data_IF_066438752734
#
_entry.id   IF_066438752734
#
_cell.length_a   1.000
_cell.length_b   1.000
_cell.length_c   1.000
_cell.angle_alpha   90.00
_cell.angle_beta   90.00
_cell.angle_gamma   90.00
#
_symmetry.space_group_name_H-M   'P 1'
#
loop_
_entity.id
_entity.type
_entity.pdbx_description
1 polymer ?
#
# COMPACT_ATOMS: atom_id res chain seq x y z
N UNK A 1 16.70 -5.33 -10.76
CA UNK A 1 17.61 -5.50 -8.93
C UNK A 1 17.61 -4.13 -8.52
N UNK A 2 17.08 -4.03 -7.20
CA UNK A 2 17.88 -2.69 -6.53
C UNK A 2 18.94 -3.48 -5.61
N UNK A 3 19.67 -2.78 -5.87
CA UNK A 3 21.03 -2.72 -4.51
C UNK A 3 21.07 -1.93 -3.31
N UNK A 4 20.45 -2.28 -2.55
CA UNK A 4 20.07 -1.48 -1.00
C UNK A 4 21.33 -2.11 -0.13
N UNK A 5 21.94 -0.73 0.13
CA UNK A 5 22.98 -1.18 1.53
C UNK A 5 22.02 -1.50 2.74
N UNK A 6 23.56 -2.09 3.47
CA UNK A 6 23.20 -2.64 5.07
C UNK A 6 24.13 -2.01 5.76
N UNK A 7 23.86 -1.90 6.93
CA UNK A 7 24.86 -1.94 8.13
C UNK A 7 25.98 -2.37 8.32
N UNK A 8 26.24 -3.26 8.22
CA UNK A 8 26.96 -4.16 7.88
C UNK A 8 28.42 -3.88 6.90
N UNK A 9 28.04 -2.97 6.10
CA UNK A 9 28.38 -2.96 4.90
C UNK A 9 27.98 -3.42 3.60
N UNK A 10 27.62 -4.71 3.83
CA UNK A 10 26.98 -5.70 2.64
C UNK A 10 25.97 -4.98 1.92
N UNK A 11 25.42 -5.60 0.90
CA UNK A 11 24.13 -5.16 -0.40
C UNK A 11 23.59 -6.24 -0.05
N UNK A 12 21.93 -5.82 -0.08
CA UNK A 12 20.82 -6.11 -0.32
C UNK A 12 19.81 -6.16 -1.84
N UNK A 13 19.88 -7.42 -2.22
CA UNK A 13 19.43 -7.60 -3.71
C UNK A 13 18.12 -7.69 -3.43
N UNK A 14 17.38 -6.16 -3.51
CA UNK A 14 15.73 -6.61 -3.64
C UNK A 14 15.02 -6.53 -4.76
N UNK A 15 14.06 -7.24 -5.42
CA UNK A 15 13.42 -7.36 -6.59
C UNK A 15 11.71 -7.17 -6.01
N UNK A 16 11.50 -6.19 -6.31
CA UNK A 16 10.28 -5.05 -6.20
C UNK A 16 9.22 -5.62 -6.47
N UNK A 17 8.76 -6.55 -7.86
CA UNK A 17 7.89 -6.56 -8.66
C UNK A 17 7.59 -8.26 -8.00
N UNK A 18 8.87 -9.11 -7.18
CA UNK A 18 8.39 -10.62 -6.81
C UNK A 18 8.66 -10.46 -4.98
N UNK A 19 8.79 -8.91 -4.73
CA UNK A 19 8.99 -9.02 -2.93
C UNK A 19 10.16 -10.20 -2.90
N UNK A 20 11.17 -9.72 -3.09
CA UNK A 20 12.19 -11.52 -3.00
C UNK A 20 13.40 -9.86 -2.47
N UNK A 21 14.33 -10.48 -1.25
CA UNK A 21 14.77 -10.42 -0.85
C UNK A 21 16.78 -11.51 -1.13
N UNK A 22 17.78 -10.70 -1.33
CA UNK A 22 18.86 -11.73 -1.22
C UNK A 22 20.05 -10.81 -0.36
N UNK A 23 20.88 -11.82 -0.12
CA UNK A 23 22.40 -11.69 1.04
C UNK A 23 23.01 -12.41 0.46
N UNK A 24 24.13 -12.11 -0.51
CA UNK A 24 24.91 -12.66 -1.33
C UNK A 24 23.90 -14.06 -2.29
N UNK A 25 24.04 -15.37 -2.00
CA UNK A 25 23.55 -16.31 -2.64
C UNK A 25 22.09 -16.49 -2.11
N UNK A 26 21.87 -16.27 -0.37
CA UNK A 26 20.88 -16.69 0.25
C UNK A 26 19.27 -15.99 -0.07
N UNK A 27 18.51 -16.09 -0.01
CA UNK A 27 17.09 -15.92 0.00
C UNK A 27 16.66 -15.60 1.01
N UNK A 28 16.15 -14.26 1.77
CA UNK A 28 15.77 -13.66 2.94
C UNK A 28 14.13 -14.02 3.04
N UNK A 29 13.48 -14.64 3.54
CA UNK A 29 12.22 -14.30 3.78
C UNK A 29 11.72 -13.15 4.08
N UNK A 30 10.17 -13.04 3.03
CA UNK A 30 9.46 -11.60 3.18
C UNK A 30 8.78 -11.76 4.72
N UNK A 31 9.25 -10.44 5.79
CA UNK A 31 8.29 -10.16 7.07
C UNK A 31 7.03 -10.50 7.01
N UNK A 32 6.58 -10.39 5.99
CA UNK A 32 4.89 -10.81 5.37
C UNK A 32 4.74 -12.38 5.79
N UNK A 33 5.43 -12.69 4.56
CA UNK A 33 5.64 -14.87 4.66
C UNK A 33 5.46 -15.13 5.97
N UNK A 34 6.90 -14.40 6.73
CA UNK A 34 6.89 -15.16 7.82
C UNK A 34 5.61 -14.75 9.04
N UNK A 35 4.88 -13.86 8.60
CA UNK A 35 3.80 -13.45 9.36
C UNK A 35 2.44 -14.88 9.18
N UNK A 36 2.29 -14.79 8.42
CA UNK A 36 1.26 -15.49 7.46
C UNK A 36 1.37 -17.36 7.77
N UNK A 37 2.59 -17.55 8.62
CA UNK A 37 2.17 -19.03 9.19
C UNK A 37 1.75 -18.68 10.63
N UNK A 38 1.42 -17.61 11.48
CA UNK A 38 0.72 -17.37 12.59
C UNK A 38 -0.01 -16.77 12.74
N UNK A 39 -0.35 -15.97 11.23
CA UNK A 39 -1.90 -15.08 11.13
C UNK A 39 -2.22 -16.11 9.83
N UNK A 40 -2.47 -17.17 9.56
CA UNK A 40 -3.72 -18.07 8.68
C UNK A 40 -4.39 -16.98 8.20
N UNK A 41 -4.69 -17.36 7.05
CA UNK A 41 -5.92 -16.90 6.10
C UNK A 41 -6.51 -18.05 5.30
N UNK A 42 -7.82 -18.25 6.14
CA UNK A 42 -8.58 -19.42 5.45
C UNK A 42 -9.21 -18.60 3.80
N UNK A 43 -9.14 -18.55 2.77
CA UNK A 43 -9.48 -17.79 1.58
C UNK A 43 -10.64 -18.36 1.25
N UNK A 44 -11.08 -19.86 1.79
CA UNK A 44 -12.46 -20.93 1.36
C UNK A 44 -13.29 -20.24 2.08
N UNK A 45 -13.06 -20.21 3.43
CA UNK A 45 -14.09 -19.82 4.89
C UNK A 45 -14.33 -18.13 4.71
N UNK A 46 -13.24 -17.33 3.91
CA UNK A 46 -13.49 -15.85 3.95
C UNK A 46 -14.35 -15.42 3.15
N UNK A 47 -14.31 -16.35 1.84
CA UNK A 47 -15.32 -16.21 0.34
C UNK A 47 -16.55 -16.56 0.75
N UNK A 48 -16.36 -17.65 1.43
CA UNK A 48 -18.30 -18.19 1.29
C UNK A 48 -18.87 -17.30 2.32
N UNK A 49 -17.98 -16.67 3.53
CA UNK A 49 -18.90 -16.23 4.39
C UNK A 49 -19.37 -14.45 4.19
N UNK A 50 -18.37 -13.53 3.15
CA UNK A 50 -19.02 -12.95 2.47
C UNK A 50 -19.17 -12.21 1.37
N UNK A 51 -19.45 -13.64 0.63
CA UNK A 51 -20.46 -13.93 -0.35
C UNK A 51 -21.66 -14.33 0.10
N UNK A 52 -21.73 -14.98 1.20
CA UNK A 52 -23.37 -14.98 2.26
C UNK A 52 -23.38 -13.35 2.48
N UNK A 53 -22.82 -12.84 3.08
CA UNK A 53 -22.84 -11.40 3.71
C UNK A 53 -23.24 -10.56 2.57
N UNK A 54 -22.84 -10.49 1.61
CA UNK A 54 -23.36 -9.44 0.41
C UNK A 54 -23.68 -9.90 -0.57
N UNK A 55 -24.38 -11.19 -0.87
CA UNK A 55 -25.08 -11.90 -1.90
C UNK A 55 -24.29 -11.85 -3.15
N UNK A 56 -22.87 -11.11 -3.18
CA UNK A 56 -22.17 -12.10 -4.34
C UNK A 56 -21.64 -13.37 -4.04
N UNK A 57 -21.13 -13.77 -5.87
CA UNK A 57 -20.70 -15.07 -5.82
C UNK A 57 -19.36 -14.92 -5.34
N UNK A 58 -18.67 -15.89 -5.38
CA UNK A 58 -17.19 -16.35 -4.78
C UNK A 58 -16.09 -15.53 -6.06
N UNK A 59 -16.29 -15.73 -7.08
CA UNK A 59 -16.06 -14.88 -8.22
C UNK A 59 -15.90 -13.36 -8.12
N UNK A 60 -16.88 -13.24 -7.95
CA UNK A 60 -16.87 -11.32 -7.79
C UNK A 60 -16.77 -10.96 -6.33
N UNK A 61 -16.52 -11.71 -5.50
CA UNK A 61 -15.41 -11.25 -4.48
C UNK A 61 -14.18 -11.47 -4.38
N UNK A 62 -13.35 -12.46 -4.90
CA UNK A 62 -12.57 -12.68 -5.35
C UNK A 62 -11.64 -11.68 -6.45
N UNK A 63 -12.46 -11.26 -7.43
CA UNK A 63 -12.20 -9.96 -8.62
C UNK A 63 -12.49 -8.42 -7.29
N UNK A 64 -13.15 -8.70 -6.84
CA UNK A 64 -13.44 -7.39 -5.88
C UNK A 64 -11.69 -7.48 -5.01
N UNK A 65 -11.42 -7.86 -4.25
CA UNK A 65 -10.45 -8.23 -3.57
C UNK A 65 -9.15 -8.31 -4.40
N UNK A 66 -8.84 -8.25 -5.49
CA UNK A 66 -7.84 -8.10 -6.72
C UNK A 66 -7.80 -6.62 -7.15
N UNK A 67 -9.36 -6.06 -7.08
CA UNK A 67 -9.74 -4.81 -7.33
C UNK A 67 -8.49 -4.16 -5.86
N UNK A 68 -9.17 -4.26 -4.81
CA UNK A 68 -8.73 -3.75 -3.82
C UNK A 68 -7.40 -3.52 -3.64
N UNK A 69 -6.35 -4.49 -4.17
CA UNK A 69 -5.34 -4.51 -3.97
C UNK A 69 -4.67 -3.42 -4.61
N UNK A 70 -5.03 -3.13 -6.33
CA UNK A 70 -4.48 -1.95 -7.21
C UNK A 70 -4.98 -0.86 -6.53
N UNK A 71 -5.50 -1.15 -5.78
CA UNK A 71 -5.90 0.89 -4.96
C UNK A 71 -4.85 0.85 -4.09
N UNK A 72 -4.54 0.05 -3.06
CA UNK A 72 -3.62 -0.01 -2.56
C UNK A 72 -2.08 0.54 -2.82
N UNK A 73 -2.06 -0.42 -3.85
CA UNK A 73 -0.98 -0.03 -4.82
C UNK A 73 -0.54 1.59 -5.24
N UNK A 74 -1.86 1.97 -5.84
CA UNK A 74 -2.39 3.46 -6.36
C UNK A 74 -1.68 4.35 -4.86
N UNK A 75 -2.36 4.21 -3.95
CA UNK A 75 -2.42 5.30 -2.93
C UNK A 75 -0.74 4.97 -2.35
N UNK A 76 -0.18 4.02 -2.07
CA UNK A 76 0.95 3.77 -1.96
C UNK A 76 2.22 4.48 -2.66
N UNK A 77 2.29 4.57 -3.95
CA UNK A 77 2.78 5.06 -5.37
C UNK A 77 2.95 6.25 -4.84
N UNK A 78 1.56 7.08 -4.87
CA UNK A 78 1.10 8.13 -4.24
C UNK A 78 1.49 8.97 -3.16
N UNK A 79 1.63 8.24 -2.15
CA UNK A 79 1.73 8.55 -0.65
C UNK A 79 3.46 8.71 -0.90
N UNK A 80 4.32 7.84 -1.78
CA UNK A 80 5.47 7.51 -1.64
C UNK A 80 6.50 8.99 -2.71
N UNK A 81 5.56 9.12 -3.74
CA UNK A 81 6.13 10.16 -4.51
C UNK A 81 5.65 11.87 -3.75
N UNK A 82 5.03 12.12 -3.21
CA UNK A 82 4.86 12.49 -2.22
C UNK A 82 5.50 13.11 -1.60
N UNK A 83 5.90 12.22 -0.37
CA UNK A 83 6.95 12.33 0.74
C UNK A 83 8.15 12.51 -0.06
N UNK A 84 8.86 11.74 -0.54
CA UNK A 84 9.85 12.20 -1.84
C UNK A 84 10.23 12.86 -2.36
N UNK A 85 9.16 13.85 -2.88
CA UNK A 85 8.98 15.76 -3.57
C UNK A 85 9.53 14.67 -5.31
N UNK A 86 9.10 13.37 -5.45
CA UNK A 86 9.28 13.21 -6.87
C UNK A 86 7.10 13.36 -7.42
N UNK A 87 7.28 13.31 -9.09
CA UNK A 87 6.19 14.10 -10.07
C UNK A 87 4.71 13.20 -9.67
N UNK A 88 3.76 13.28 -9.26
CA UNK A 88 2.70 12.55 -9.25
C UNK A 88 2.79 10.62 -10.06
N UNK A 89 1.99 9.41 -9.79
CA UNK A 89 2.43 8.42 -10.62
C UNK A 89 1.32 8.82 -11.44
N UNK A 90 1.84 7.93 -12.98
CA UNK A 90 1.43 7.90 -14.03
C UNK A 90 -0.33 7.84 -13.77
N UNK A 91 -0.88 6.50 -13.07
CA UNK A 91 -2.24 6.51 -13.33
C UNK A 91 -3.15 8.16 -12.77
N UNK A 92 -1.87 9.12 -12.08
CA UNK A 92 -2.98 10.42 -11.28
C UNK A 92 -3.38 10.99 -12.97
N UNK A 93 -2.78 10.74 -14.37
CA UNK A 93 -3.06 11.67 -15.29
C UNK A 93 -4.41 11.27 -16.02
N UNK A 94 -4.36 9.40 -15.57
CA UNK A 94 -5.57 9.04 -16.45
C UNK A 94 -6.76 9.25 -14.96
N UNK A 95 -6.82 9.33 -14.06
CA UNK A 95 -7.88 10.61 -13.11
C UNK A 95 -8.25 11.39 -13.67
N UNK A 96 -7.27 12.51 -13.68
CA UNK A 96 -7.80 13.52 -14.28
C UNK A 96 -8.25 13.89 -15.69
N UNK A 97 -7.69 13.20 -16.05
CA UNK A 97 -8.74 12.80 -17.58
C UNK A 97 -9.53 12.35 -17.93
N UNK A 98 -9.87 11.18 -16.96
CA UNK A 98 -11.51 10.68 -16.73
C UNK A 98 -12.51 11.74 -15.86
N UNK A 99 -11.92 12.73 -15.09
CA UNK A 99 -12.71 13.68 -14.37
C UNK A 99 -12.73 14.59 -15.41
N UNK A 100 -12.18 15.26 -16.17
CA UNK A 100 -12.26 15.87 -17.48
C UNK A 100 -13.10 15.67 -18.93
N UNK A 101 -13.74 14.33 -18.61
CA UNK A 101 -14.59 13.41 -19.58
C UNK A 101 -15.68 13.46 -18.63
N UNK A 102 -16.10 13.49 -17.49
CA UNK A 102 -17.16 13.21 -16.43
C UNK A 102 -17.24 14.61 -16.55
N UNK A 103 -16.82 15.91 -16.02
CA UNK A 103 -17.23 16.88 -16.09
C UNK A 103 -17.84 17.85 -17.67
N UNK A 104 -17.08 17.75 -18.67
CA UNK A 104 -18.02 18.09 -20.25
C UNK A 104 -19.28 17.53 -20.26
N UNK A 105 -18.85 15.73 -20.04
CA UNK A 105 -20.81 15.14 -20.10
C UNK A 105 -21.71 15.89 -19.52
N UNK A 106 -21.26 16.27 -17.55
CA UNK A 106 -22.32 16.81 -17.21
C UNK A 106 -22.84 18.33 -17.34
N UNK A 107 -21.58 19.16 -18.22
CA UNK A 107 -21.99 20.60 -18.69
C UNK A 107 -22.28 20.56 -19.71
N UNK A 108 -22.97 19.26 -20.67
CA UNK A 108 -23.72 19.38 -22.00
C UNK A 108 -25.25 19.28 -22.07
N UNK A 109 -25.46 19.04 -20.28
CA UNK A 109 -27.16 18.67 -19.84
C UNK A 109 -27.99 19.73 -19.58
N UNK A 110 -27.33 21.25 -19.66
CA UNK A 110 -28.26 22.37 -20.18
C UNK A 110 -28.66 23.25 -21.08
N UNK A 111 -29.48 22.56 -21.68
CA UNK A 111 -30.70 23.10 -22.85
C UNK A 111 -32.07 22.58 -23.02
N UNK A 112 -32.70 22.76 -22.27
CA UNK A 112 -33.85 22.20 -22.86
C UNK A 112 -34.62 23.18 -24.27
N UNK A 113 -35.05 21.91 -25.00
CA UNK A 113 -36.03 22.55 -25.80
C UNK A 113 -36.65 21.49 -26.97
N UNK A 114 -37.59 21.07 -27.05
CA UNK A 114 -38.35 20.03 -27.82
C UNK A 114 -38.42 20.05 -29.37
N UNK A 115 -38.55 18.91 -29.81
CA UNK A 115 -38.64 19.00 -31.32
C UNK A 115 -38.20 17.36 -31.75
N UNK A 116 -39.42 16.44 -32.10
CA UNK A 116 -39.73 15.46 -32.19
C UNK A 116 -38.99 15.11 -33.78
N UNK A 117 -38.94 13.28 -33.74
CA UNK A 117 -38.63 12.56 -34.63
C UNK A 117 -37.64 12.67 -36.18
N UNK A 118 -36.92 11.72 -36.22
CA UNK A 118 -37.38 10.49 -36.90
C UNK A 118 -35.80 9.18 -37.23
N UNK A 119 -36.13 8.27 -37.50
CA UNK A 119 -35.06 7.43 -37.80
C UNK A 119 -34.64 7.68 -38.21
N UNK A 120 -33.21 6.90 -38.87
CA UNK A 120 -31.80 6.50 -39.79
C UNK A 120 -31.07 5.13 -39.37
N UNK A 121 -30.80 4.40 -39.27
CA UNK A 121 -29.65 3.23 -39.41
C UNK A 121 -28.34 3.84 -40.29
N UNK A 122 -27.48 3.27 -39.39
CA UNK A 122 -26.31 3.00 -39.24
C UNK A 122 -25.17 3.89 -39.71
N UNK A 123 -24.03 3.35 -39.03
CA UNK A 123 -23.02 3.26 -39.25
C UNK A 123 -21.56 2.92 -38.09
N UNK A 124 -21.30 2.33 -38.06
CA UNK A 124 -19.59 1.96 -37.25
C UNK A 124 -19.12 2.90 -36.37
N UNK A 125 -18.65 2.43 -35.17
CA UNK A 125 -17.81 2.89 -34.24
C UNK A 125 -17.57 1.61 -33.42
N UNK A 126 -16.45 0.88 -33.41
CA UNK A 126 -15.74 0.20 -32.68
C UNK A 126 -14.67 0.77 -31.95
N UNK A 127 -15.01 1.18 -31.34
CA UNK A 127 -13.45 2.21 -30.22
C UNK A 127 -13.86 1.94 -28.92
N UNK A 128 -15.09 2.21 -28.38
CA UNK A 128 -15.81 2.05 -27.27
C UNK A 128 -14.93 1.04 -25.78
N UNK A 129 -15.39 0.06 -26.31
CA UNK A 129 -14.84 -1.12 -25.24
C UNK A 129 -13.15 -1.36 -24.57
N UNK A 130 -12.81 -1.40 -25.65
CA UNK A 130 -10.66 -1.42 -25.16
C UNK A 130 -10.36 -0.26 -24.54
N UNK A 131 -10.83 0.88 -24.71
CA UNK A 131 -10.50 2.38 -24.02
C UNK A 131 -11.18 2.23 -22.17
N UNK A 132 -12.19 1.75 -21.96
CA UNK A 132 -12.99 1.08 -20.81
C UNK A 132 -11.92 -0.07 -19.71
N UNK A 133 -11.40 -1.12 -20.88
CA UNK A 133 -10.72 -2.26 -20.35
C UNK A 133 -9.51 -1.60 -20.01
N UNK A 134 -8.57 -0.94 -20.52
CA UNK A 134 -7.20 -0.03 -20.14
C UNK A 134 -7.50 0.53 -18.83
N UNK A 135 -8.55 1.45 -18.93
CA UNK A 135 -8.41 2.39 -17.58
C UNK A 135 -8.91 1.50 -16.14
N UNK A 136 -9.72 0.62 -16.55
CA UNK A 136 -9.98 0.11 -15.19
C UNK A 136 -8.90 -1.40 -14.97
N UNK A 137 -8.15 -1.53 -15.87
CA UNK A 137 -6.37 -1.92 -15.30
C UNK A 137 -5.83 -1.59 -14.85
N UNK A 138 -5.78 0.26 -14.88
CA UNK A 138 -4.81 0.96 -14.17
C UNK A 138 -5.74 1.79 -12.39
N UNK A 139 -6.84 1.59 -12.86
CA UNK A 139 -7.75 2.43 -11.83
C UNK A 139 -9.02 1.73 -11.36
N UNK A 140 -8.80 1.68 -9.69
CA UNK A 140 -9.69 1.18 -8.79
C UNK A 140 -11.32 1.87 -9.05
N UNK A 141 -11.20 3.22 -8.84
CA UNK A 141 -12.17 4.19 -8.86
C UNK A 141 -12.68 4.37 -8.04
N UNK A 142 -12.08 4.19 -6.81
CA UNK A 142 -11.70 4.69 -5.63
C UNK A 142 -10.73 6.28 -5.03
N UNK A 143 -9.81 6.19 -6.28
CA UNK A 143 -9.08 7.17 -5.76
C UNK A 143 -8.87 8.16 -5.88
N UNK A 144 -10.00 8.82 -6.00
CA UNK A 144 -10.30 10.21 -5.61
C UNK A 144 -10.43 11.04 -4.13
N UNK A 145 -11.46 9.36 -3.92
CA UNK A 145 -11.84 9.60 -1.73
C UNK A 145 -10.39 9.38 -1.27
N UNK A 146 -9.39 8.74 -1.89
CA UNK A 146 -8.36 8.20 -1.17
C UNK A 146 -7.38 8.97 -0.91
N UNK A 147 -7.04 9.97 -2.37
CA UNK A 147 -5.60 10.99 -2.43
C UNK A 147 -6.14 11.91 -1.83
N UNK A 148 -7.50 12.34 -1.35
CA UNK A 148 -7.84 13.51 -0.21
C UNK A 148 -7.02 12.91 1.12
N UNK A 149 -7.40 11.89 1.50
CA UNK A 149 -7.22 11.10 2.79
C UNK A 149 -5.86 11.03 2.78
N UNK A 150 -4.89 10.52 1.99
CA UNK A 150 -3.54 10.48 1.33
C UNK A 150 -3.13 12.09 1.73
N UNK A 151 -3.21 13.00 1.19
CA UNK A 151 -3.12 14.46 1.44
C UNK A 151 -3.09 14.74 2.85
N UNK A 152 -4.42 14.77 3.22
CA UNK A 152 -4.00 15.19 4.75
C UNK A 152 -3.14 14.68 5.82
N UNK A 153 -2.86 12.82 5.19
CA UNK A 153 -1.73 11.83 6.13
C UNK A 153 -0.69 12.62 5.80
N UNK A 154 -0.19 12.48 4.83
CA UNK A 154 1.10 13.15 4.00
C UNK A 154 1.54 14.87 4.79
N UNK A 155 0.22 15.60 4.79
CA UNK A 155 0.48 16.96 5.57
C UNK A 155 1.19 16.97 7.20
N UNK A 156 -0.33 15.68 7.57
CA UNK A 156 0.05 15.52 9.08
C UNK A 156 1.55 14.92 9.45
N UNK A 157 1.96 13.91 8.46
CA UNK A 157 3.47 13.29 8.65
C UNK A 157 4.22 14.84 8.52
N UNK A 158 4.12 15.30 7.03
CA UNK A 158 5.56 16.47 7.36
C UNK A 158 5.40 17.62 8.37
N UNK A 159 4.22 17.49 9.08
CA UNK A 159 3.96 18.47 10.43
C UNK A 159 4.57 18.25 11.56
N UNK A 160 4.65 16.74 11.68
CA UNK A 160 5.16 16.56 13.15
C UNK A 160 6.54 15.88 12.75
N UNK A 161 7.13 15.31 11.52
CA UNK A 161 8.11 14.46 11.58
C UNK A 161 8.54 14.97 10.11
N UNK A 162 10.26 14.59 10.36
CA UNK A 162 11.40 14.77 9.16
C UNK A 162 11.23 13.72 8.78
N UNK A 163 10.72 13.49 7.01
CA UNK A 163 10.87 11.95 6.63
C UNK A 163 12.23 11.79 6.38
N UNK A 164 12.62 10.54 6.79
CA UNK A 164 13.97 9.95 6.32
C UNK A 164 13.85 8.76 5.07
N UNK A 165 13.11 8.28 4.93
CA UNK A 165 13.28 7.29 3.75
C UNK A 165 11.61 6.54 3.71
N UNK A 166 11.38 6.19 2.47
CA UNK A 166 9.98 5.79 2.10
C UNK A 166 10.53 4.49 1.39
N UNK A 167 9.67 3.59 1.64
CA UNK A 167 9.83 2.10 0.65
C UNK A 167 11.38 1.65 1.27
N UNK A 168 11.65 2.21 2.32
CA UNK A 168 12.95 1.43 2.90
C UNK A 168 13.08 0.05 3.02
N UNK A 169 14.15 -0.77 2.49
CA UNK A 169 14.25 -2.55 3.03
C UNK A 169 15.05 -2.13 3.93
N UNK A 170 14.82 -2.99 5.35
CA UNK A 170 15.34 -3.82 6.06
C UNK A 170 15.85 -4.77 6.40
N UNK A 171 16.80 -5.74 6.38
CA UNK A 171 17.00 -6.85 6.51
C UNK A 171 17.72 -7.32 7.50
N UNK A 172 17.38 -8.49 8.14
CA UNK A 172 18.36 -8.89 9.16
C UNK A 172 18.95 -10.26 8.90
N UNK A 173 20.35 -10.31 7.79
CA UNK A 173 20.63 -11.43 7.35
C UNK A 173 20.90 -12.91 8.18
N UNK A 174 21.07 -13.18 9.56
CA UNK A 174 21.11 -13.83 10.57
C UNK A 174 19.88 -14.32 11.00
N UNK A 175 18.81 -13.74 11.24
CA UNK A 175 17.59 -14.17 11.03
C UNK A 175 16.75 -14.80 9.91
N UNK A 176 17.79 -14.49 8.55
CA UNK A 176 16.94 -14.78 7.49
C UNK A 176 16.09 -14.38 6.82
N UNK A 177 15.51 -13.02 7.39
CA UNK A 177 14.42 -12.25 6.95
C UNK A 177 14.82 -10.58 6.56
N UNK A 178 13.80 -10.13 5.35
CA UNK A 178 13.39 -8.93 5.13
C UNK A 178 12.59 -8.19 5.42
N UNK A 179 12.46 -7.26 4.81
CA UNK A 179 10.86 -6.59 4.14
C UNK A 179 10.92 -4.85 3.95
N UNK A 180 10.25 -4.27 3.44
CA UNK A 180 10.18 -2.83 2.81
C UNK A 180 9.04 -2.45 3.74
N UNK A 181 9.67 -1.02 5.01
CA UNK A 181 8.80 0.03 4.94
C UNK A 181 8.51 0.72 4.54
N UNK A 182 6.99 1.44 4.71
CA UNK A 182 6.68 2.57 3.88
C UNK A 182 7.43 3.77 4.02
N UNK A 183 7.39 3.93 5.31
CA UNK A 183 7.73 5.41 6.06
C UNK A 183 8.83 4.92 7.17
N UNK A 184 10.29 5.80 7.03
CA UNK A 184 11.35 5.78 8.39
C UNK A 184 11.01 7.37 8.15
N UNK A 185 10.98 8.07 9.33
CA UNK A 185 11.34 9.35 10.55
C UNK A 185 11.45 9.73 11.30
N UNK A 186 11.79 10.83 11.42
CA UNK A 186 12.28 11.26 12.98
C UNK A 186 11.11 12.04 13.53
N UNK A 187 10.97 12.19 14.95
CA UNK A 187 9.45 12.41 15.27
C UNK A 187 10.28 14.54 15.67
N UNK A 188 9.77 15.25 15.00
CA UNK A 188 10.21 16.85 15.35
C UNK A 188 10.30 17.16 16.75
N UNK A 189 9.29 16.37 17.74
CA UNK A 189 9.54 17.24 18.85
C UNK A 189 10.28 16.24 20.33
N UNK A 190 9.99 14.93 19.52
CA UNK A 190 10.90 14.17 20.36
C UNK A 190 12.35 13.58 20.12
N UNK A 191 12.77 13.66 19.31
CA UNK A 191 14.09 13.11 18.07
C UNK A 191 14.09 11.38 18.22
N UNK A 192 12.87 10.98 18.51
CA UNK A 192 12.50 9.26 18.30
C UNK A 192 11.91 9.29 16.92
N UNK A 193 12.44 8.00 16.80
CA UNK A 193 12.37 7.39 14.93
C UNK A 193 11.09 7.07 14.80
N UNK A 194 10.26 7.15 13.86
CA UNK A 194 8.55 6.59 13.65
C UNK A 194 9.40 5.72 12.57
N UNK A 195 8.46 4.61 12.39
CA UNK A 195 8.14 3.89 11.21
C UNK A 195 6.95 3.02 10.91
N UNK A 196 6.14 3.38 9.89
CA UNK A 196 4.46 2.97 9.71
C UNK A 196 4.57 2.78 8.55
N UNK A 197 3.82 1.96 8.16
CA UNK A 197 3.31 0.99 7.07
C UNK A 197 1.36 1.46 6.74
N UNK A 198 1.67 1.89 5.10
CA UNK A 198 0.25 2.64 4.73
C UNK A 198 -0.72 1.42 4.86
N UNK A 199 -2.21 1.86 5.20
CA UNK A 199 -3.36 0.54 4.77
C UNK A 199 -4.06 1.31 4.34
N UNK A 200 -5.02 1.16 3.19
CA UNK A 200 -6.26 1.51 2.66
C UNK A 200 -7.43 0.60 2.98
N UNK A 201 -7.37 0.10 4.26
CA UNK A 201 -8.65 -0.61 4.74
C UNK A 201 -9.68 0.31 5.31
N UNK A 202 -10.73 0.36 5.30
CA UNK A 202 -11.95 1.09 5.92
C UNK A 202 -12.14 0.66 7.24
N UNK A 203 -11.66 -0.40 7.41
CA UNK A 203 -11.80 -0.91 8.74
C UNK A 203 -10.18 -1.44 9.31
N UNK A 204 -9.63 -0.88 10.34
CA UNK A 204 -8.40 -1.81 11.39
C UNK A 204 -9.26 -2.49 12.43
N UNK A 205 -9.81 -1.26 13.17
CA UNK A 205 -10.68 -1.82 14.17
C UNK A 205 -12.00 -2.69 14.37
N UNK A 206 -11.00 -3.76 14.90
CA UNK A 206 -12.33 -5.18 15.51
C UNK A 206 -11.88 -4.57 16.99
N UNK A 207 -13.20 -3.78 17.64
CA UNK A 207 -13.48 -3.48 18.87
C UNK A 207 -13.56 -4.41 20.14
N UNK A 208 -13.86 -5.76 19.19
CA UNK A 208 -14.25 -7.08 19.80
C UNK A 208 -13.50 -8.13 20.64
N UNK A 209 -13.40 -8.34 21.33
CA UNK A 209 -12.63 -9.58 21.56
C UNK A 209 -13.04 -10.87 21.29
N UNK A 210 -12.08 -11.25 19.90
CA UNK A 210 -12.64 -11.96 19.16
C UNK A 210 -14.24 -12.47 18.66
N UNK A 211 -14.41 -11.05 17.82
CA UNK A 211 -15.38 -11.21 16.68
C UNK A 211 -16.01 -12.48 16.20
N UNK A 212 -16.88 -12.95 15.85
CA UNK A 212 -17.24 -14.52 15.66
C UNK A 212 -16.79 -14.49 14.48
N UNK A 213 -16.00 -13.85 13.80
CA UNK A 213 -14.85 -13.80 12.72
C UNK A 213 -13.80 -14.50 13.08
N UNK A 214 -12.82 -13.72 14.19
CA UNK A 214 -11.51 -13.54 14.40
C UNK A 214 -11.39 -15.14 15.66
N UNK A 215 -10.05 -15.57 15.21
CA UNK A 215 -9.55 -16.96 15.35
C UNK A 215 -8.47 -16.15 16.47
N UNK A 216 -7.98 -17.28 17.39
CA UNK A 216 -6.62 -17.37 17.61
C UNK A 216 -5.82 -17.02 16.89
N UNK A 217 -3.90 -16.57 17.00
CA UNK A 217 -2.98 -17.05 16.18
C UNK A 217 -2.69 -18.08 16.51
N UNK A 218 -1.67 -18.64 15.40
CA UNK A 218 -1.08 -20.31 15.70
C UNK A 218 0.59 -19.93 16.53
N UNK A 219 0.79 -21.26 17.00
CA UNK A 219 2.22 -21.25 17.83
C UNK A 219 2.42 -20.19 18.76
N UNK A 220 3.80 -19.77 18.62
CA UNK A 220 4.30 -18.85 19.97
C UNK A 220 3.09 -17.50 19.85
N UNK A 221 2.53 -16.84 18.91
CA UNK A 221 1.31 -16.01 19.13
C UNK A 221 -0.30 -16.57 19.35
N UNK A 222 -0.17 -17.04 19.51
CA UNK A 222 -1.73 -17.92 20.42
C UNK A 222 -2.27 -17.32 20.99
N UNK A 223 -1.74 -16.08 21.27
CA UNK A 223 -2.46 -15.39 23.25
C UNK A 223 -2.85 -13.98 22.45
N UNK A 224 -2.34 -13.77 20.77
CA UNK A 224 -2.89 -12.80 20.53
C UNK A 224 -4.45 -12.92 18.83
N UNK A 225 -5.25 -12.60 18.93
CA UNK A 225 -6.06 -12.42 18.07
C UNK A 225 -5.84 -12.38 16.39
N UNK A 226 -6.00 -13.08 15.89
CA UNK A 226 -5.76 -13.10 14.06
C UNK A 226 -6.81 -12.36 13.90
N UNK A 227 -6.51 -11.24 13.33
CA UNK A 227 -7.29 -10.28 13.02
C UNK A 227 -5.69 -9.09 11.96
N UNK A 228 -6.35 -8.36 11.40
CA UNK A 228 -5.56 -7.77 10.19
C UNK A 228 -4.69 -6.71 11.07
N UNK A 229 -5.32 -5.92 11.87
CA UNK A 229 -4.60 -5.31 13.27
C UNK A 229 -3.21 -5.72 14.01
N UNK A 230 -3.46 -6.83 14.64
CA UNK A 230 -2.72 -7.58 15.09
C UNK A 230 -1.60 -8.09 14.39
N UNK A 231 -1.69 -8.44 13.00
CA UNK A 231 -0.72 -8.67 11.78
C UNK A 231 0.19 -7.64 11.51
N UNK A 232 -0.83 -6.53 11.35
CA UNK A 232 0.32 -5.06 10.80
C UNK A 232 0.98 -4.42 11.98
N UNK A 233 0.30 -4.45 13.66
CA UNK A 233 1.12 -4.12 13.96
C UNK A 233 2.38 -5.27 14.51
N UNK A 234 2.29 -6.32 14.70
CA UNK A 234 3.42 -7.21 14.69
C UNK A 234 4.27 -7.11 12.79
N UNK A 235 3.75 -6.74 12.17
CA UNK A 235 4.87 -6.49 10.66
C UNK A 235 5.50 -5.09 11.15
N UNK A 236 5.07 -4.16 11.69
CA UNK A 236 5.78 -2.75 12.17
C UNK A 236 6.69 -3.19 13.19
N UNK A 237 6.33 -4.32 14.53
CA UNK A 237 7.32 -4.81 15.23
C UNK A 237 8.33 -5.20 15.11
N UNK A 238 8.19 -6.41 14.04
CA UNK A 238 9.64 -6.93 13.35
C UNK A 238 10.33 -6.23 12.53
N UNK A 239 9.75 -4.97 11.81
CA UNK A 239 10.66 -4.10 11.42
C UNK A 239 11.54 -3.26 12.07
N UNK A 240 10.81 -3.13 13.44
CA UNK A 240 12.19 -2.04 14.53
C UNK A 240 12.69 -3.28 15.06
N UNK A 241 12.97 -4.49 15.35
CA UNK A 241 13.68 -5.21 16.17
C UNK A 241 14.76 -5.41 14.71
N UNK A 242 14.19 -5.45 13.40
CA UNK A 242 15.09 -6.01 12.61
C UNK A 242 16.14 -4.83 12.59
N UNK A 243 15.65 -3.51 12.39
CA UNK A 243 16.29 -2.21 12.90
C UNK A 243 17.61 -2.09 14.06
N UNK A 244 16.51 -2.53 14.97
CA UNK A 244 17.61 -2.28 16.49
C UNK A 244 18.57 -3.41 16.33
N UNK A 245 18.09 -4.59 16.01
CA UNK A 245 19.43 -6.09 15.89
C UNK A 245 20.62 -5.68 14.64
N UNK A 246 19.94 -5.25 13.83
CA UNK A 246 21.50 -4.89 12.69
C UNK A 246 21.97 -3.27 12.98
N UNK A 247 21.71 -2.82 13.83
CA UNK A 247 22.42 -1.68 14.28
C UNK A 247 21.89 -0.14 13.45
N UNK A 248 21.11 -0.30 12.29
CA UNK A 248 20.57 0.81 11.32
C UNK A 248 20.30 2.10 12.32
N UNK A 249 20.09 2.53 13.19
CA UNK A 249 20.30 3.80 13.94
C UNK A 249 21.90 3.84 14.01
N UNK A 250 22.37 3.22 15.35
CA UNK A 250 23.52 3.58 15.71
C UNK A 250 24.71 3.02 14.99
N UNK A 251 24.77 2.70 13.69
CA UNK A 251 25.50 3.17 12.65
C UNK A 251 25.05 3.99 11.85
N UNK A 252 25.21 5.00 11.94
CA UNK A 252 24.08 6.33 11.41
C UNK A 252 23.44 6.01 10.20
N UNK A 253 23.35 4.88 9.84
CA UNK A 253 22.76 4.16 8.43
C UNK A 253 22.18 5.35 7.75
N UNK A 254 20.94 5.70 8.02
CA UNK A 254 20.44 7.30 7.79
C UNK A 254 20.99 8.47 7.87
N UNK A 255 21.26 8.63 6.92
CA UNK A 255 22.94 9.43 6.94
C UNK A 255 24.21 9.63 5.84
N UNK A 256 24.80 8.56 6.40
CA UNK A 256 25.49 7.93 5.53
C UNK A 256 25.43 6.82 4.14
N UNK A 257 24.57 5.92 4.61
CA UNK A 257 23.98 4.87 3.02
C UNK A 257 22.69 5.26 2.54
N UNK A 258 21.83 6.41 3.20
CA UNK A 258 20.80 6.26 2.94
C UNK A 258 20.60 7.89 2.85
N UNK A 259 20.77 8.30 2.57
CA UNK A 259 20.77 10.22 2.28
C UNK A 259 19.09 10.66 2.50
N UNK A 260 19.11 11.06 3.76
CA UNK A 260 17.46 11.44 4.56
C UNK A 260 17.34 12.37 3.09
N UNK A 261 15.79 11.94 2.99
CA UNK A 261 14.71 12.95 2.63
C UNK A 261 14.57 14.21 2.64
N UNK A 262 14.60 14.47 3.79
CA UNK A 262 14.75 15.89 4.49
C UNK A 262 15.89 15.90 5.11
N UNK A 263 16.62 16.95 4.13
CA UNK A 263 18.05 17.28 4.33
C UNK A 263 18.08 18.55 5.73
N UNK A 264 17.87 18.27 6.31
CA UNK A 264 17.45 19.11 7.50
C UNK A 264 17.83 17.98 8.98
N UNK A 265 17.61 16.77 8.53
CA UNK A 265 18.20 15.18 9.27
C UNK A 265 19.62 14.93 9.51
N UNK A 266 20.59 15.39 8.59
CA UNK A 266 21.79 15.38 8.41
C UNK A 266 22.93 15.85 9.43
N UNK A 267 22.27 16.94 10.19
CA UNK A 267 23.05 17.45 10.70
C UNK A 267 22.74 16.46 12.68
#
# INVERSE_FOLDING_TARGET
MSRIPHPSGATILHENKWHQYKFGTHVLRSVSKLLDKHFPFNEKRALELVAKKTGQTTEEVKESWSRQALLGKNIHEYIENKLAGKPPPTWMLVLKQKQKLKNAAAGKGGVTEAGNSQESEDSSSPKSSTSRSIVDSILHGEEEAYVAVADAAVEQMLKYYHVIAVEQVVASPTWGIAGTVDVVALNKRTGKLFIGDWKTSGSVASNFRFSIFETPCIGCLSHLPNSKFHRYAMQVAVYGEIMRHEHYLDAGFFGRSVKPIDKRVEE
#
